data_IF_439602495688
#
_entry.id   IF_439602495688
#
_cell.length_a   1.000
_cell.length_b   1.000
_cell.length_c   1.000
_cell.angle_alpha   90.00
_cell.angle_beta   90.00
_cell.angle_gamma   90.00
#
_symmetry.space_group_name_H-M   'P 1'
#
loop_
_entity.id
_entity.type
_entity.pdbx_description
1 polymer ?
#
# COMPACT_ATOMS: atom_id res chain seq x y z
N UNK A 1 30.09 30.41 -20.28
CA UNK A 1 28.85 29.53 -19.69
C UNK A 1 28.13 29.95 -18.62
N UNK A 2 26.61 30.38 -19.78
CA UNK A 2 25.72 31.10 -18.34
C UNK A 2 25.22 30.13 -17.24
N UNK A 3 25.08 30.56 -16.13
CA UNK A 3 24.83 30.21 -14.84
C UNK A 3 23.02 29.75 -15.26
N UNK A 4 23.42 28.09 -14.94
CA UNK A 4 21.90 27.67 -14.86
C UNK A 4 21.40 27.61 -13.59
N UNK A 5 20.04 28.63 -14.23
CA UNK A 5 18.96 28.75 -13.27
C UNK A 5 18.25 27.85 -12.47
N UNK A 6 18.39 27.70 -11.00
CA UNK A 6 17.65 26.78 -10.56
C UNK A 6 17.00 27.29 -8.91
N UNK A 7 15.67 26.15 -8.64
CA UNK A 7 15.30 27.00 -7.15
C UNK A 7 15.85 25.94 -6.75
N UNK A 8 15.87 25.97 -5.40
CA UNK A 8 16.19 25.67 -4.23
C UNK A 8 15.20 25.21 -3.06
N UNK A 9 14.67 23.99 -2.24
CA UNK A 9 14.20 24.28 -1.22
C UNK A 9 15.59 23.38 -0.22
N UNK A 10 15.32 24.28 1.33
CA UNK A 10 15.94 24.01 2.41
C UNK A 10 14.77 22.79 3.11
N UNK A 11 15.95 21.87 3.59
CA UNK A 11 14.88 20.78 4.20
C UNK A 11 14.56 21.31 5.82
N UNK A 12 13.45 20.73 6.25
CA UNK A 12 13.23 21.25 7.42
C UNK A 12 13.79 20.93 8.76
N UNK A 13 14.62 19.89 8.29
CA UNK A 13 15.58 19.01 9.45
C UNK A 13 17.58 19.21 9.25
N UNK A 14 17.57 20.30 7.72
CA UNK A 14 18.85 20.55 7.71
C UNK A 14 19.93 19.32 6.92
N UNK A 15 18.76 18.44 6.15
CA UNK A 15 19.54 17.56 4.93
C UNK A 15 20.19 18.64 3.86
N UNK A 16 20.62 17.86 3.10
CA UNK A 16 20.90 18.75 1.73
C UNK A 16 19.66 19.18 1.14
N UNK A 17 19.56 20.65 0.39
CA UNK A 17 18.59 20.95 0.01
C UNK A 17 18.40 20.15 -1.18
N UNK A 18 16.86 20.56 -1.58
CA UNK A 18 16.35 19.86 -2.86
C UNK A 18 16.65 21.00 -3.51
N UNK A 19 16.88 20.36 -5.03
CA UNK A 19 17.63 21.62 -6.20
C UNK A 19 16.70 20.98 -7.10
N UNK A 20 16.17 22.00 -8.14
CA UNK A 20 15.09 21.68 -9.45
C UNK A 20 16.08 22.92 -10.42
N UNK A 21 15.78 22.07 -11.86
CA UNK A 21 16.80 22.67 -12.49
C UNK A 21 15.66 23.46 -13.46
N UNK A 22 15.97 24.84 -14.25
CA UNK A 22 15.55 25.94 -14.45
C UNK A 22 15.48 25.57 -16.36
N UNK A 23 14.53 25.46 -17.07
CA UNK A 23 12.95 24.99 -16.95
C UNK A 23 12.60 23.92 -16.08
N UNK A 24 11.30 24.03 -14.90
CA UNK A 24 11.40 22.72 -14.76
C UNK A 24 10.44 22.03 -15.36
N UNK A 25 11.16 20.43 -14.90
CA UNK A 25 10.87 19.50 -15.60
C UNK A 25 9.02 18.95 -15.45
N UNK A 26 8.98 18.28 -16.60
CA UNK A 26 7.87 17.83 -16.88
C UNK A 26 7.59 16.42 -16.27
N UNK A 27 7.28 15.76 -15.47
CA UNK A 27 7.38 14.45 -15.07
C UNK A 27 6.38 13.64 -15.97
N UNK A 28 5.07 13.93 -15.83
CA UNK A 28 4.21 13.25 -16.76
C UNK A 28 2.95 14.21 -17.34
N UNK A 29 1.83 13.40 -17.69
CA UNK A 29 0.74 14.29 -18.35
C UNK A 29 -0.06 15.52 -16.92
N UNK A 30 -0.20 14.99 -16.24
CA UNK A 30 -0.63 15.74 -14.37
C UNK A 30 0.54 16.16 -13.64
N UNK A 31 1.36 16.05 -13.35
CA UNK A 31 2.69 16.09 -12.76
C UNK A 31 3.89 16.64 -13.13
N UNK A 32 4.04 17.89 -12.57
CA UNK A 32 5.27 18.94 -12.81
C UNK A 32 6.19 19.02 -11.67
N UNK A 33 7.29 19.73 -11.85
CA UNK A 33 8.36 20.08 -10.62
C UNK A 33 7.45 21.31 -9.89
N UNK A 34 6.80 22.14 -11.00
CA UNK A 34 6.23 23.57 -10.31
C UNK A 34 5.16 23.13 -8.69
N UNK A 35 4.16 22.36 -8.99
CA UNK A 35 3.12 21.90 -8.59
C UNK A 35 4.08 20.54 -7.55
N UNK A 36 5.06 20.12 -7.64
CA UNK A 36 5.72 19.19 -6.68
C UNK A 36 6.31 20.35 -5.87
N UNK A 37 6.99 21.54 -6.05
CA UNK A 37 7.60 22.56 -5.13
C UNK A 37 6.46 23.10 -4.15
N UNK A 38 4.78 23.24 -4.78
CA UNK A 38 4.32 23.65 -4.19
C UNK A 38 3.62 22.61 -2.93
N UNK A 39 3.61 21.51 -3.11
CA UNK A 39 2.93 20.74 -2.50
C UNK A 39 4.10 20.02 -1.45
N UNK A 40 5.07 19.87 -1.84
CA UNK A 40 6.54 19.62 -0.86
C UNK A 40 6.15 21.23 0.70
N UNK A 41 6.32 22.68 -0.15
CA UNK A 41 5.45 23.59 0.96
C UNK A 41 4.71 23.35 1.81
N UNK A 42 3.90 22.91 1.27
CA UNK A 42 1.96 22.79 1.72
C UNK A 42 2.60 21.46 2.82
N UNK A 43 3.28 20.56 2.58
CA UNK A 43 3.08 19.49 3.40
C UNK A 43 4.74 19.38 4.68
N UNK A 44 5.55 20.85 4.40
CA UNK A 44 6.61 20.73 5.28
C UNK A 44 5.62 22.20 6.29
N UNK A 45 4.47 22.80 5.86
CA UNK A 45 3.85 23.40 6.53
C UNK A 45 2.93 22.75 7.75
N UNK A 46 2.09 21.90 7.06
CA UNK A 46 1.79 20.81 7.92
C UNK A 46 2.48 19.93 9.02
N UNK A 47 3.21 19.68 8.53
CA UNK A 47 4.57 19.65 9.86
C UNK A 47 5.03 20.28 11.01
N UNK A 48 5.21 21.52 10.31
CA UNK A 48 5.79 22.89 11.20
C UNK A 48 4.43 24.15 11.32
N UNK A 49 3.92 24.02 12.69
CA UNK A 49 2.73 24.85 12.15
C UNK A 49 3.62 26.31 12.40
N UNK A 50 4.16 26.59 13.16
CA UNK A 50 5.53 27.90 13.26
C UNK A 50 5.87 27.84 11.33
N UNK A 51 5.76 27.71 10.83
CA UNK A 51 6.01 27.27 9.44
C UNK A 51 4.91 28.10 8.67
N UNK A 52 3.73 26.94 9.12
CA UNK A 52 2.15 27.43 8.26
C UNK A 52 2.11 28.84 8.72
N UNK A 53 2.26 29.12 9.93
CA UNK A 53 2.17 30.88 10.35
C UNK A 53 2.98 31.61 9.62
N UNK A 54 3.46 31.31 9.75
CA UNK A 54 4.65 32.48 8.59
C UNK A 54 4.42 32.45 6.77
N UNK A 55 4.02 31.03 6.51
CA UNK A 55 3.56 31.10 5.25
C UNK A 55 2.05 31.62 5.36
N UNK A 56 1.27 31.15 5.73
CA UNK A 56 -0.13 31.25 5.44
C UNK A 56 -0.19 33.54 5.12
N UNK A 57 -0.47 34.00 5.99
CA UNK A 57 -0.06 35.24 5.55
C UNK A 57 0.82 35.93 4.25
N UNK A 58 0.85 34.85 3.36
CA UNK A 58 1.65 35.25 2.39
C UNK A 58 1.29 34.12 1.19
N UNK A 59 0.35 33.03 1.18
CA UNK A 59 -0.10 31.75 0.73
C UNK A 59 -1.15 32.15 -0.70
N UNK A 60 -1.80 33.23 0.25
CA UNK A 60 -2.80 33.85 -1.09
C UNK A 60 -2.36 34.45 -1.97
N UNK A 61 -1.17 34.50 -2.69
CA UNK A 61 -0.47 35.28 -3.65
C UNK A 61 -0.57 34.13 -4.99
N UNK A 62 -1.36 34.22 -5.69
CA UNK A 62 -0.98 33.69 -7.17
C UNK A 62 0.27 33.60 -7.80
N UNK A 63 0.38 32.87 -7.29
CA UNK A 63 2.07 31.97 -8.05
C UNK A 63 1.71 31.52 -9.32
N UNK A 64 3.13 32.63 -10.26
CA UNK A 64 2.84 31.87 -11.88
C UNK A 64 3.74 30.54 -11.83
N UNK A 65 3.75 29.77 -11.79
CA UNK A 65 4.41 28.54 -12.21
C UNK A 65 5.11 28.69 -13.62
N UNK A 66 4.98 29.34 -14.54
CA UNK A 66 5.67 29.04 -15.72
C UNK A 66 6.70 30.45 -15.74
N UNK A 67 6.78 31.24 -14.42
CA UNK A 67 7.62 32.58 -14.69
C UNK A 67 8.68 32.37 -13.19
N UNK A 68 9.96 31.88 -13.61
CA UNK A 68 11.19 31.94 -12.76
C UNK A 68 11.09 32.86 -12.03
N UNK A 69 11.20 34.08 -11.85
CA UNK A 69 11.10 35.12 -10.76
C UNK A 69 9.53 34.88 -9.69
N UNK A 70 8.71 34.29 -9.91
CA UNK A 70 7.70 34.53 -9.00
C UNK A 70 7.71 32.60 -8.43
N UNK A 71 8.29 31.98 -9.28
CA UNK A 71 9.00 30.87 -8.10
C UNK A 71 9.92 30.69 -7.43
N UNK A 72 11.07 31.05 -7.84
CA UNK A 72 11.83 32.03 -6.88
C UNK A 72 11.80 32.70 -5.87
N UNK A 73 10.62 33.68 -5.74
CA UNK A 73 10.21 34.35 -4.96
C UNK A 73 9.72 33.23 -3.66
N UNK A 74 8.61 32.52 -4.18
CA UNK A 74 8.07 31.22 -3.15
C UNK A 74 9.47 30.42 -2.43
N UNK A 75 10.22 30.32 -3.19
CA UNK A 75 11.44 29.29 -2.97
C UNK A 75 12.28 30.14 -1.62
N UNK A 76 12.94 31.35 -2.38
CA UNK A 76 13.28 31.95 -1.20
C UNK A 76 12.57 32.39 0.39
N UNK A 77 11.48 32.71 0.09
CA UNK A 77 10.73 32.76 1.29
C UNK A 77 10.60 31.50 2.05
N UNK A 78 10.25 30.56 1.98
CA UNK A 78 10.39 29.75 2.10
C UNK A 78 11.49 29.21 3.07
N UNK A 79 12.50 28.98 2.03
CA UNK A 79 13.87 29.29 2.64
C UNK A 79 13.98 29.85 4.03
N UNK A 80 13.67 31.68 3.64
CA UNK A 80 14.04 32.04 5.03
C UNK A 80 13.05 31.92 6.42
N UNK A 81 11.97 31.40 5.99
CA UNK A 81 11.39 30.94 6.78
C UNK A 81 11.95 29.60 7.70
N UNK A 82 12.20 28.99 6.96
CA UNK A 82 13.09 27.78 7.48
C UNK A 82 14.25 28.14 8.43
N UNK A 83 15.07 29.31 7.35
CA UNK A 83 16.19 29.30 8.73
C UNK A 83 15.68 30.31 10.02
N UNK A 84 14.73 31.02 9.90
CA UNK A 84 14.12 31.65 11.12
C UNK A 84 13.62 30.25 11.80
N UNK A 85 13.09 29.36 11.38
CA UNK A 85 12.71 28.36 12.23
C UNK A 85 13.88 27.47 12.82
N UNK A 86 15.14 27.11 12.36
CA UNK A 86 16.17 26.99 12.72
C UNK A 86 16.96 27.59 14.08
N UNK A 87 16.60 29.21 13.74
CA UNK A 87 17.08 29.90 14.76
C UNK A 87 16.32 30.13 16.18
N UNK A 88 15.00 29.21 15.80
CA UNK A 88 14.15 29.27 16.99
C UNK A 88 14.63 28.09 17.92
N UNK A 89 14.46 26.99 16.90
CA UNK A 89 14.84 26.02 17.52
C UNK A 89 16.50 25.66 18.06
N UNK A 90 17.25 26.79 18.31
CA UNK A 90 18.24 26.89 19.23
C UNK A 90 18.30 27.33 20.13
N UNK A 91 17.08 28.12 20.35
CA UNK A 91 16.26 28.73 21.67
C UNK A 91 15.71 27.80 22.69
N UNK A 92 14.73 28.22 22.90
CA UNK A 92 14.12 27.28 23.72
C UNK A 92 12.85 26.50 23.61
N UNK A 93 12.51 26.53 22.07
CA UNK A 93 11.62 26.09 21.55
C UNK A 93 11.98 24.66 21.11
N UNK A 94 11.40 23.61 21.69
CA UNK A 94 11.32 21.88 20.91
C UNK A 94 11.73 22.43 19.82
N UNK A 95 12.68 21.84 18.91
CA UNK A 95 12.49 20.74 17.59
C UNK A 95 11.21 19.94 17.64
N UNK A 96 10.93 19.93 16.22
CA UNK A 96 10.16 19.05 15.68
C UNK A 96 10.11 17.97 15.91
N UNK A 97 10.04 16.79 16.48
CA UNK A 97 9.95 15.34 16.56
C UNK A 97 10.54 14.58 16.01
N UNK A 98 12.13 14.35 15.73
CA UNK A 98 12.56 13.53 14.84
C UNK A 98 12.46 12.13 14.33
N UNK A 99 12.29 11.35 13.40
CA UNK A 99 12.45 9.96 14.14
C UNK A 99 10.69 9.76 13.81
N UNK A 100 10.10 10.35 13.78
CA UNK A 100 8.45 9.99 13.61
C UNK A 100 8.45 9.47 12.20
N UNK A 101 7.24 8.08 12.10
CA UNK A 101 6.91 7.98 10.70
C UNK A 101 5.63 9.40 10.30
N UNK A 102 5.69 9.18 9.33
CA UNK A 102 4.95 10.28 7.79
C UNK A 102 3.77 10.09 8.21
N UNK A 103 2.95 10.83 8.25
CA UNK A 103 1.57 11.10 8.12
C UNK A 103 0.87 10.45 6.61
N UNK A 104 -0.34 9.26 6.40
CA UNK A 104 -0.93 8.88 4.97
C UNK A 104 -0.54 10.16 4.08
N UNK A 105 -1.04 11.63 4.20
CA UNK A 105 -1.01 12.41 3.18
C UNK A 105 0.30 12.92 2.72
N UNK A 106 1.70 12.93 3.89
CA UNK A 106 2.74 13.15 3.65
C UNK A 106 3.31 11.62 3.11
N UNK A 107 2.94 10.69 3.32
CA UNK A 107 3.44 9.86 2.37
C UNK A 107 3.40 9.49 1.25
N UNK A 108 2.08 9.43 0.82
CA UNK A 108 1.66 9.82 -0.35
C UNK A 108 2.28 10.64 -1.37
N UNK A 109 2.13 12.02 -0.87
CA UNK A 109 3.56 13.04 -1.61
C UNK A 109 4.56 12.78 -1.77
N UNK A 110 5.53 12.05 -0.54
CA UNK A 110 6.69 11.57 -0.58
C UNK A 110 6.63 10.41 -1.47
N UNK A 111 6.04 9.50 -1.93
CA UNK A 111 6.25 7.93 -2.66
C UNK A 111 6.13 8.98 -4.29
N UNK A 112 4.78 9.54 -4.38
CA UNK A 112 4.54 10.57 -6.12
C UNK A 112 5.94 10.83 -6.12
N UNK A 113 6.20 11.96 -5.42
CA UNK A 113 8.00 12.48 -5.34
C UNK A 113 8.71 12.04 -5.62
N UNK A 114 9.09 10.73 -5.17
CA UNK A 114 10.28 9.87 -5.38
C UNK A 114 9.70 8.94 -6.96
N UNK A 115 8.97 8.67 -7.21
CA UNK A 115 8.28 7.95 -8.71
C UNK A 115 8.53 9.04 -9.35
N UNK A 116 8.21 10.53 -9.56
CA UNK A 116 8.68 11.47 -10.16
C UNK A 116 9.79 11.48 -10.72
N UNK A 117 10.68 11.25 -9.56
CA UNK A 117 12.54 11.41 -9.97
C UNK A 117 13.24 10.31 -9.95
N UNK A 118 11.95 8.69 -10.19
CA UNK A 118 12.56 7.77 -10.54
C UNK A 118 12.33 6.86 -11.97
N UNK A 119 10.94 7.34 -12.24
CA UNK A 119 10.36 6.71 -12.97
C UNK A 119 10.36 7.61 -14.64
N UNK A 120 11.29 7.50 -15.56
CA UNK A 120 11.89 8.35 -16.65
C UNK A 120 11.45 7.87 -17.87
N UNK A 121 10.39 6.91 -17.80
CA UNK A 121 9.55 6.31 -18.85
C UNK A 121 8.63 5.74 -18.15
N UNK A 122 7.34 5.88 -17.89
CA UNK A 122 6.80 5.25 -18.04
C UNK A 122 5.70 4.06 -18.58
N UNK A 123 5.92 4.47 -19.83
CA UNK A 123 4.75 3.58 -20.88
C UNK A 123 6.17 2.07 -20.98
N UNK A 124 7.20 2.50 -20.75
CA UNK A 124 8.02 1.07 -20.45
C UNK A 124 7.37 -0.38 -19.47
N UNK A 125 6.80 0.56 -18.40
CA UNK A 125 6.57 -0.08 -17.25
C UNK A 125 5.08 -0.59 -18.22
N UNK A 126 4.85 -0.66 -19.35
CA UNK A 126 3.33 -1.04 -19.91
C UNK A 126 4.08 -2.55 -21.18
N UNK A 127 5.01 -2.51 -20.82
CA UNK A 127 6.08 -3.08 -21.92
C UNK A 127 5.86 -4.41 -21.47
N UNK A 128 5.01 -5.29 -21.83
CA UNK A 128 5.07 -7.07 -21.13
C UNK A 128 3.94 -7.52 -21.91
N UNK A 129 4.30 -8.58 -22.41
CA UNK A 129 3.34 -9.80 -23.49
C UNK A 129 2.06 -9.56 -22.50
N UNK A 130 1.36 -9.97 -23.61
CA UNK A 130 -0.20 -9.70 -22.70
C UNK A 130 -0.37 -11.12 -22.50
N UNK A 131 -0.98 -11.19 -20.78
CA UNK A 131 -1.23 -12.66 -20.47
C UNK A 131 -0.10 -12.78 -19.65
N UNK A 132 1.54 -12.66 -19.22
CA UNK A 132 2.47 -12.81 -19.00
C UNK A 132 2.45 -12.82 -17.76
N UNK A 133 2.83 -13.00 -16.72
CA UNK A 133 3.21 -12.78 -15.06
C UNK A 133 3.56 -11.04 -14.68
N UNK A 134 3.95 -10.74 -16.09
CA UNK A 134 5.05 -9.53 -15.88
C UNK A 134 4.28 -7.98 -16.14
N UNK A 135 2.53 -8.87 -16.15
CA UNK A 135 1.56 -7.03 -16.49
C UNK A 135 1.87 -6.18 -15.20
N UNK A 136 1.95 -5.24 -14.86
CA UNK A 136 2.21 -4.06 -14.20
C UNK A 136 0.78 -3.43 -14.01
N UNK A 137 0.05 -3.65 -12.78
CA UNK A 137 -1.00 -3.26 -12.27
C UNK A 137 -0.60 -2.20 -10.93
N UNK A 138 -0.54 -0.90 -11.46
CA UNK A 138 -0.33 -0.05 -10.56
C UNK A 138 -1.55 -0.50 -8.76
N UNK A 139 -0.87 -0.95 -8.12
CA UNK A 139 -1.59 -0.49 -6.31
C UNK A 139 -1.64 0.01 -6.33
N UNK A 140 -3.10 1.11 -5.83
CA UNK A 140 -3.31 2.14 -5.71
C UNK A 140 -2.61 2.64 -4.12
N UNK A 141 -2.65 3.78 -3.30
CA UNK A 141 -2.01 3.81 -2.21
C UNK A 141 -3.12 3.84 -1.57
N UNK A 142 -4.37 4.39 -1.63
CA UNK A 142 -5.38 3.58 -0.56
C UNK A 142 -5.36 2.51 0.00
N UNK A 143 -5.73 1.65 -1.25
CA UNK A 143 -5.58 0.09 -1.32
C UNK A 143 -4.51 -0.74 -0.30
N UNK A 144 -3.31 -0.11 -0.82
CA UNK A 144 -2.41 -0.51 0.16
C UNK A 144 -2.76 0.11 1.70
N UNK A 145 -2.56 0.77 1.79
CA UNK A 145 -3.58 1.81 3.30
C UNK A 145 -4.44 0.55 3.96
N UNK A 146 -5.29 0.45 3.55
CA UNK A 146 -6.44 -0.58 3.92
C UNK A 146 -5.78 -2.10 4.24
N UNK A 147 -4.98 -2.28 3.55
CA UNK A 147 -4.16 -3.92 3.55
C UNK A 147 -3.20 -3.58 4.77
N UNK A 148 -2.73 -2.75 4.92
CA UNK A 148 -1.87 -2.24 6.39
C UNK A 148 -2.42 -2.31 6.99
N UNK A 149 -3.78 -1.53 7.38
CA UNK A 149 -4.46 -1.91 8.03
C UNK A 149 -5.28 -2.97 8.80
N UNK A 150 -6.11 -3.57 7.46
CA UNK A 150 -6.28 -5.29 7.94
C UNK A 150 -5.31 -6.26 8.03
N UNK A 151 -4.08 -6.39 7.80
CA UNK A 151 -3.26 -6.75 8.08
C UNK A 151 -2.89 -7.11 9.71
N UNK A 152 -2.44 -5.90 10.63
CA UNK A 152 -2.34 -5.66 11.90
C UNK A 152 -1.01 -6.05 12.17
N UNK A 153 0.21 -5.71 11.68
CA UNK A 153 1.80 -6.00 11.28
C UNK A 153 2.32 -5.45 12.58
N UNK A 154 2.68 -6.69 13.24
CA UNK A 154 3.88 -6.23 14.58
C UNK A 154 5.34 -6.07 13.87
N UNK A 155 6.21 -5.99 15.37
CA UNK A 155 7.49 -5.61 14.69
C UNK A 155 8.69 -6.69 14.70
N UNK A 156 7.95 -8.34 15.44
CA UNK A 156 8.38 -9.62 15.00
C UNK A 156 7.91 -9.81 13.54
N UNK A 157 7.13 -9.36 12.76
CA UNK A 157 6.80 -9.77 11.29
C UNK A 157 7.66 -9.47 10.00
N UNK A 158 8.00 -10.40 9.09
CA UNK A 158 8.73 -10.47 8.10
C UNK A 158 7.48 -9.86 7.07
N UNK A 159 7.73 -9.10 6.12
CA UNK A 159 6.82 -8.81 5.01
C UNK A 159 7.02 -8.98 4.06
N UNK A 160 6.72 -9.43 2.65
CA UNK A 160 7.04 -9.81 1.35
C UNK A 160 6.27 -9.55 0.31
N UNK A 161 6.32 -8.73 -0.91
CA UNK A 161 5.20 -8.38 -2.28
C UNK A 161 6.37 -9.01 -2.96
N UNK A 162 5.80 -10.19 -3.86
CA UNK A 162 6.27 -10.97 -4.46
C UNK A 162 5.66 -10.61 -6.18
N UNK A 163 6.65 -9.97 -6.75
CA UNK A 163 6.39 -9.19 -7.79
C UNK A 163 6.46 -7.52 -7.91
N UNK A 164 7.33 -7.30 -6.71
CA UNK A 164 7.11 -5.79 -6.44
C UNK A 164 6.98 -4.68 -7.16
N UNK A 165 7.25 -5.07 -8.74
CA UNK A 165 7.33 -3.69 -9.41
C UNK A 165 8.49 -3.15 -9.33
N UNK A 166 8.24 -1.52 -9.13
CA UNK A 166 9.66 -0.49 -9.12
C UNK A 166 9.21 -0.14 -7.23
N UNK A 167 8.11 -1.65 -6.48
CA UNK A 167 9.03 -1.23 -4.93
C UNK A 167 7.70 -0.48 -4.29
N UNK A 168 6.64 0.67 -4.67
CA UNK A 168 5.95 1.42 -4.19
C UNK A 168 5.36 0.55 -2.62
N UNK A 169 4.68 -0.27 -3.02
CA UNK A 169 4.29 -1.33 -1.54
C UNK A 169 5.09 -1.42 -0.64
N UNK A 170 6.28 -1.90 -1.03
CA UNK A 170 7.34 -2.08 -0.07
C UNK A 170 7.77 -0.94 0.50
N UNK A 171 7.89 0.17 0.16
CA UNK A 171 8.18 1.39 0.58
C UNK A 171 7.12 2.07 1.44
N UNK A 172 5.44 1.99 1.01
CA UNK A 172 4.35 2.40 1.76
C UNK A 172 4.57 1.69 2.94
N UNK A 173 4.72 0.31 2.76
CA UNK A 173 4.59 -0.50 4.10
C UNK A 173 5.93 -0.39 5.00
N UNK A 174 6.67 0.00 4.62
CA UNK A 174 8.22 -0.08 5.32
C UNK A 174 7.56 1.46 6.30
N UNK A 175 7.61 2.65 5.35
CA UNK A 175 7.10 3.77 5.96
C UNK A 175 5.91 3.81 6.93
N UNK A 176 4.87 3.16 6.80
CA UNK A 176 3.67 2.70 7.87
C UNK A 176 4.20 2.20 8.44
N UNK A 177 4.45 0.99 8.90
CA UNK A 177 4.22 -0.46 9.76
C UNK A 177 5.62 -0.53 10.24
N UNK A 178 6.12 -1.52 11.52
CA UNK A 178 6.72 -1.69 12.42
C UNK A 178 7.35 -2.92 12.10
N UNK A 179 7.31 -3.67 11.39
CA UNK A 179 7.98 -5.08 10.78
C UNK A 179 9.21 -4.90 11.19
N UNK A 180 10.12 -6.44 11.37
CA UNK A 180 11.23 -6.19 11.46
C UNK A 180 12.04 -6.15 10.02
N UNK A 181 11.41 -6.51 8.95
CA UNK A 181 12.12 -6.26 7.78
C UNK A 181 11.12 -6.54 6.49
N UNK A 182 11.96 -5.71 5.47
CA UNK A 182 10.08 -5.78 4.09
C UNK A 182 10.95 -6.13 3.13
N UNK A 183 10.84 -6.94 2.23
CA UNK A 183 11.07 -7.31 1.04
C UNK A 183 10.19 -7.11 -0.47
N UNK A 184 10.86 -6.82 -1.12
CA UNK A 184 10.48 -6.93 -2.50
C UNK A 184 11.13 -7.79 -3.76
N UNK A 185 10.74 -8.89 -4.48
CA UNK A 185 11.39 -9.16 -5.40
C UNK A 185 10.61 -8.95 -6.87
N UNK A 186 11.40 -8.64 -7.97
CA UNK A 186 10.89 -8.48 -8.90
C UNK A 186 11.73 -9.01 -10.49
N UNK A 187 11.22 -9.58 -10.88
CA UNK A 187 11.87 -10.58 -12.06
C UNK A 187 12.22 -10.04 -13.38
N UNK A 188 11.37 -8.71 -13.72
CA UNK A 188 11.46 -8.11 -15.19
C UNK A 188 12.59 -6.72 -14.80
N UNK A 189 13.40 -7.18 -15.91
CA UNK A 189 14.71 -5.92 -15.28
C UNK A 189 14.16 -4.46 -15.82
N UNK A 190 13.31 -4.04 -16.46
CA UNK A 190 12.51 -2.25 -16.33
C UNK A 190 12.24 -2.09 -15.03
N UNK A 191 10.98 -2.67 -14.59
CA UNK A 191 11.29 -2.24 -13.29
C UNK A 191 11.82 -2.54 -11.97
N UNK A 192 12.60 -3.69 -11.92
CA UNK A 192 13.68 -3.68 -10.86
C UNK A 192 14.90 -2.49 -10.96
N UNK A 193 15.22 -2.29 -12.40
CA UNK A 193 16.12 -0.99 -12.34
C UNK A 193 15.24 0.41 -11.77
N UNK A 194 14.54 0.45 -12.35
CA UNK A 194 13.45 1.80 -11.48
C UNK A 194 13.58 1.50 -10.30
N UNK A 195 13.25 0.60 -9.37
CA UNK A 195 12.84 0.45 -8.10
C UNK A 195 14.42 0.70 -7.37
N UNK A 196 15.39 0.43 -7.99
CA UNK A 196 17.08 0.97 -7.84
C UNK A 196 17.12 2.37 -7.79
N UNK A 197 16.32 3.07 -8.18
CA UNK A 197 15.82 4.53 -8.40
C UNK A 197 14.75 5.01 -7.01
N UNK A 198 14.11 4.10 -7.12
CA UNK A 198 13.19 4.45 -6.37
C UNK A 198 13.49 4.34 -4.64
N UNK A 199 13.95 3.46 -4.59
CA UNK A 199 15.18 2.88 -2.98
C UNK A 199 15.98 4.02 -2.63
N UNK A 200 17.09 4.59 -3.89
CA UNK A 200 17.91 6.28 -3.16
C UNK A 200 16.92 7.13 -3.08
N UNK A 201 15.80 7.22 -4.11
CA UNK A 201 15.35 8.28 -4.10
C UNK A 201 14.59 8.70 -2.56
N UNK A 202 13.66 7.15 -2.25
CA UNK A 202 12.83 7.00 -0.99
C UNK A 202 14.17 7.79 0.26
N UNK A 203 14.84 6.77 0.21
CA UNK A 203 15.89 7.64 1.30
C UNK A 203 16.27 8.45 1.27
N UNK A 204 16.48 9.27 0.40
CA UNK A 204 16.64 10.91 0.10
C UNK A 204 15.88 11.63 1.04
N UNK A 205 14.70 10.96 0.32
CA UNK A 205 13.59 12.45 0.70
C UNK A 205 12.86 12.14 2.09
N UNK A 206 12.96 10.95 2.61
CA UNK A 206 12.79 10.55 3.86
C UNK A 206 13.59 11.07 5.33
N UNK A 207 14.90 11.22 4.58
CA UNK A 207 16.07 12.07 5.55
C UNK A 207 16.05 13.50 5.09
N UNK A 208 15.58 13.83 3.95
CA UNK A 208 14.70 15.15 4.14
C UNK A 208 13.51 15.88 4.38
N UNK A 209 12.60 15.20 4.12
CA UNK A 209 11.77 15.26 5.54
C UNK A 209 11.90 15.00 6.98
N UNK A 210 12.79 14.51 7.44
CA UNK A 210 13.32 13.69 8.70
C UNK A 210 12.39 12.42 9.32
N UNK A 211 11.81 12.02 8.57
CA UNK A 211 10.81 11.10 8.57
C UNK A 211 12.06 9.56 8.73
N UNK A 212 11.17 8.89 9.86
CA UNK A 212 11.69 7.10 9.62
C UNK A 212 10.77 6.27 8.85
N UNK A 213 11.99 5.29 8.34
CA UNK A 213 11.24 3.60 7.93
C UNK A 213 11.67 2.71 8.39
N UNK A 214 11.20 1.75 8.04
CA UNK A 214 11.61 0.47 8.18
C UNK A 214 12.90 -0.35 7.68
N UNK A 215 13.75 -0.85 7.89
CA UNK A 215 14.84 -1.58 7.07
C UNK A 215 14.21 -2.68 5.65
N UNK A 216 14.05 -2.19 4.63
CA UNK A 216 13.38 -2.58 3.76
C UNK A 216 15.12 -3.17 2.49
N UNK A 217 14.45 -4.17 1.60
CA UNK A 217 15.07 -4.69 0.38
C UNK A 217 14.17 -5.04 -0.85
N UNK A 218 14.65 -4.08 -1.59
CA UNK A 218 14.18 -4.56 -2.96
C UNK A 218 15.09 -4.73 -3.72
N UNK A 219 14.96 -6.11 -4.56
CA UNK A 219 16.33 -7.29 -4.75
C UNK A 219 15.55 -7.65 -6.26
N UNK A 220 16.16 -7.86 -7.54
CA UNK A 220 15.62 -8.07 -8.75
C UNK A 220 16.42 -9.63 -8.77
N UNK A 221 15.23 -10.94 -8.70
CA UNK A 221 15.23 -12.05 -8.75
C UNK A 221 13.76 -12.79 -9.15
N UNK A 222 13.73 -14.06 -8.87
CA UNK A 222 12.60 -14.98 -9.26
C UNK A 222 12.08 -15.40 -8.02
N UNK A 223 10.89 -15.13 -7.85
CA UNK A 223 10.03 -15.79 -6.21
C UNK A 223 10.17 -16.85 -6.38
N UNK A 224 10.07 -17.60 -7.44
CA UNK A 224 9.94 -19.04 -7.65
C UNK A 224 11.24 -19.86 -7.78
N UNK A 225 12.36 -19.71 -7.70
CA UNK A 225 13.66 -19.97 -7.50
C UNK A 225 13.43 -20.82 -5.88
N UNK A 226 14.65 -21.47 -5.53
CA UNK A 226 14.62 -22.43 -4.44
C UNK A 226 15.13 -21.61 -3.64
N UNK A 227 16.04 -19.90 -3.48
CA UNK A 227 16.20 -19.31 -2.41
C UNK A 227 15.19 -18.73 -1.80
N UNK A 228 13.76 -18.72 -2.74
CA UNK A 228 12.74 -17.64 -2.30
C UNK A 228 11.90 -18.39 -1.44
N UNK A 229 11.76 -19.72 -1.73
CA UNK A 229 11.19 -20.52 -1.21
C UNK A 229 11.29 -21.07 0.16
N UNK A 230 12.65 -20.69 0.94
CA UNK A 230 12.57 -20.43 2.59
C UNK A 230 12.33 -19.28 2.80
N UNK A 231 12.58 -18.24 2.02
CA UNK A 231 12.08 -16.86 2.52
C UNK A 231 10.71 -16.69 2.50
N UNK A 232 9.88 -17.51 1.69
CA UNK A 232 8.34 -17.52 1.17
C UNK A 232 8.02 -18.07 2.38
N UNK A 233 8.36 -19.11 3.24
CA UNK A 233 7.83 -20.37 3.98
C UNK A 233 8.09 -19.23 5.51
N UNK A 234 9.00 -18.69 5.95
CA UNK A 234 9.57 -18.01 6.83
C UNK A 234 9.09 -16.30 6.75
N UNK A 235 8.20 -15.80 5.89
CA UNK A 235 7.78 -14.88 6.16
C UNK A 235 5.99 -14.73 6.83
N UNK A 236 6.41 -13.77 7.57
CA UNK A 236 4.21 -13.41 8.43
C UNK A 236 3.60 -12.85 7.14
N UNK A 237 3.88 -11.94 6.39
CA UNK A 237 3.09 -11.68 5.73
C UNK A 237 3.54 -11.17 4.54
N UNK A 238 2.58 -11.64 3.31
CA UNK A 238 2.91 -11.42 1.85
C UNK A 238 1.71 -10.80 1.05
N UNK A 239 1.99 -9.76 -0.04
CA UNK A 239 1.15 -9.26 -0.40
C UNK A 239 1.67 -9.76 -2.01
N UNK A 240 1.04 -10.37 -3.02
CA UNK A 240 1.30 -10.84 -4.13
C UNK A 240 -0.03 -10.01 -5.39
N UNK A 241 0.18 -9.46 -6.05
CA UNK A 241 -1.11 -8.95 -7.23
C UNK A 241 -1.23 -10.00 -8.49
N UNK A 242 -1.26 -10.70 -8.07
CA UNK A 242 -1.28 -11.88 -8.56
C UNK A 242 -2.39 -12.12 -10.20
N UNK A 243 -3.31 -11.13 -10.48
CA UNK A 243 -4.43 -10.78 -11.32
C UNK A 243 -3.91 -11.16 -12.72
N UNK A 244 -2.77 -10.82 -13.26
CA UNK A 244 -2.03 -11.76 -14.63
C UNK A 244 -1.50 -12.78 -14.87
N UNK A 245 -1.52 -13.06 -13.39
CA UNK A 245 -0.59 -14.25 -13.65
C UNK A 245 -1.34 -15.52 -13.86
N UNK A 246 -0.39 -16.54 -14.60
CA UNK A 246 -0.90 -17.78 -15.17
C UNK A 246 -1.33 -19.07 -13.91
N UNK A 247 -2.60 -19.90 -14.78
CA UNK A 247 -2.61 -21.03 -13.55
C UNK A 247 -1.35 -21.81 -13.18
N UNK A 248 -0.26 -21.33 -14.01
CA UNK A 248 1.32 -22.45 -13.94
C UNK A 248 1.45 -21.81 -12.60
N UNK A 249 2.04 -20.46 -12.65
CA UNK A 249 2.97 -19.52 -11.42
C UNK A 249 1.83 -19.62 -10.54
N UNK A 250 0.42 -19.79 -10.32
CA UNK A 250 -0.26 -19.94 -9.04
C UNK A 250 -0.34 -20.81 -8.37
N UNK A 251 -0.52 -22.14 -9.19
CA UNK A 251 -0.08 -23.38 -8.64
C UNK A 251 1.33 -23.59 -7.90
N UNK A 252 2.47 -23.38 -8.48
CA UNK A 252 3.70 -23.28 -7.71
C UNK A 252 3.74 -22.19 -6.91
N UNK A 253 3.17 -21.02 -6.32
CA UNK A 253 3.02 -20.29 -5.25
C UNK A 253 2.30 -20.80 -4.06
N UNK A 254 1.33 -21.70 -4.28
CA UNK A 254 0.41 -22.43 -3.39
C UNK A 254 1.14 -23.50 -2.85
N UNK A 255 1.92 -24.39 -3.75
CA UNK A 255 2.90 -25.31 -3.10
C UNK A 255 4.04 -24.65 -2.07
N UNK A 256 4.76 -23.30 -2.35
CA UNK A 256 5.27 -22.30 -1.45
C UNK A 256 4.70 -22.47 -0.39
N UNK A 257 3.48 -21.51 -0.46
CA UNK A 257 2.22 -20.84 0.63
C UNK A 257 1.91 -22.41 1.54
N UNK A 258 2.13 -23.42 1.41
CA UNK A 258 1.97 -24.84 2.29
C UNK A 258 2.73 -24.38 2.91
N UNK A 259 3.50 -24.43 3.16
CA UNK A 259 4.98 -24.15 3.93
C UNK A 259 5.27 -23.16 4.90
N UNK A 260 4.31 -22.40 4.53
CA UNK A 260 4.37 -21.01 5.52
C UNK A 260 3.71 -21.20 6.94
N UNK A 261 4.48 -20.73 8.13
CA UNK A 261 3.82 -21.14 9.16
C UNK A 261 2.62 -20.45 9.55
N UNK A 262 2.14 -20.98 11.05
CA UNK A 262 0.57 -21.31 11.50
C UNK A 262 0.59 -19.74 11.38
N UNK A 263 -0.42 -19.12 11.06
CA UNK A 263 -1.33 -17.42 11.62
C UNK A 263 -0.44 -16.61 10.12
N UNK A 264 0.26 -17.17 9.26
CA UNK A 264 1.00 -16.38 8.45
C UNK A 264 -0.11 -16.02 7.31
N UNK A 265 -0.49 -14.53 7.19
CA UNK A 265 -0.68 -14.06 5.99
C UNK A 265 -0.61 -13.68 4.50
N UNK A 266 -1.05 -13.93 3.14
CA UNK A 266 -1.13 -13.88 2.10
C UNK A 266 -2.27 -12.52 1.50
N UNK A 267 -2.67 -11.86 1.26
CA UNK A 267 -3.24 -10.65 0.46
C UNK A 267 -3.00 -10.65 -1.21
N UNK A 268 -3.47 -11.26 -1.73
CA UNK A 268 -3.85 -10.91 -3.22
C UNK A 268 -4.95 -10.58 -3.75
N UNK A 269 -5.03 -10.64 -5.30
CA UNK A 269 -5.88 -9.73 -6.03
C UNK A 269 -6.69 -10.80 -6.61
N UNK A 270 -6.42 -11.91 -6.91
CA UNK A 270 -6.92 -13.09 -6.98
C UNK A 270 -7.25 -14.27 -5.83
N UNK A 271 -8.07 -14.90 -5.87
CA UNK A 271 -7.98 -16.00 -4.22
C UNK A 271 -7.40 -17.18 -5.01
N UNK A 272 -6.59 -18.02 -3.81
CA UNK A 272 -5.68 -19.16 -4.22
C UNK A 272 -6.39 -20.52 -3.32
N UNK A 273 -7.73 -20.09 -2.88
CA UNK A 273 -8.54 -20.74 -2.69
C UNK A 273 -10.17 -20.51 -2.61
N UNK A 274 -11.34 -21.77 -2.61
CA UNK A 274 -12.15 -20.77 -2.97
C UNK A 274 -13.01 -20.38 -1.24
N UNK A 275 -13.18 -19.02 -1.59
CA UNK A 275 -14.08 -18.43 0.12
C UNK A 275 -14.85 -19.57 0.85
N UNK A 276 -15.52 -19.91 0.43
CA UNK A 276 -16.19 -21.62 0.74
C UNK A 276 -15.65 -22.72 0.95
N UNK A 277 -14.57 -22.42 1.14
CA UNK A 277 -14.57 -24.26 0.49
C UNK A 277 -14.68 -24.94 1.81
N UNK A 278 -14.73 -26.26 1.31
CA UNK A 278 -14.96 -27.33 1.86
C UNK A 278 -14.41 -28.74 1.81
N UNK A 279 -13.74 -29.11 3.00
CA UNK A 279 -12.49 -30.30 2.99
C UNK A 279 -13.72 -31.89 2.81
N UNK A 280 -13.00 -32.21 1.96
CA UNK A 280 -13.62 -33.91 1.50
C UNK A 280 -12.63 -34.42 1.21
N UNK A 281 -12.76 -35.94 1.26
CA UNK A 281 -11.98 -36.98 0.95
C UNK A 281 -11.38 -36.56 -0.67
N UNK A 282 -11.95 -35.88 -1.37
CA UNK A 282 -11.12 -35.28 -2.98
C UNK A 282 -9.81 -34.76 -2.99
N UNK A 283 -10.47 -33.68 -1.76
CA UNK A 283 -9.50 -32.58 -1.96
C UNK A 283 -8.76 -32.15 -0.76
N UNK A 284 -8.09 -32.76 -0.12
CA UNK A 284 -7.62 -33.11 0.85
C UNK A 284 -6.05 -32.64 0.38
N UNK A 285 -5.55 -32.70 -0.18
CA UNK A 285 -4.04 -32.18 -0.79
C UNK A 285 -3.81 -31.20 -1.47
N UNK A 286 -5.38 -30.06 -1.44
CA UNK A 286 -5.78 -28.87 -1.82
C UNK A 286 -5.45 -27.86 -1.10
N UNK A 287 -4.21 -26.71 -1.18
CA UNK A 287 -4.10 -25.13 -0.13
C UNK A 287 -4.78 -24.58 0.49
N UNK A 288 -6.54 -24.96 0.11
CA UNK A 288 -7.65 -24.61 1.33
C UNK A 288 -8.10 -25.36 2.17
N UNK A 289 -7.68 -26.63 2.53
CA UNK A 289 -7.16 -27.10 3.64
C UNK A 289 -6.57 -26.80 4.69
N UNK A 290 -6.04 -25.83 4.62
CA UNK A 290 -4.75 -24.63 5.99
C UNK A 290 -4.66 -23.71 5.40
N UNK A 291 -5.71 -22.88 4.96
CA UNK A 291 -6.21 -21.36 5.22
C UNK A 291 -7.74 -21.14 5.10
N UNK A 292 -7.96 -20.28 5.95
CA UNK A 292 -9.45 -19.35 5.65
C UNK A 292 -9.08 -18.34 4.54
N UNK A 293 -9.67 -17.78 3.93
CA UNK A 293 -9.99 -16.49 2.75
C UNK A 293 -11.14 -16.15 2.84
N UNK A 294 -11.26 -14.67 3.20
CA UNK A 294 -11.48 -13.36 3.38
C UNK A 294 -12.02 -12.68 2.22
N UNK A 295 -12.68 -11.88 1.63
CA UNK A 295 -12.40 -10.99 0.24
C UNK A 295 -12.45 -9.67 1.19
N UNK A 296 -11.46 -8.86 1.19
CA UNK A 296 -11.90 -6.95 2.19
C UNK A 296 -12.54 -6.24 0.85
N UNK A 297 -12.95 -5.75 1.80
CA UNK A 297 -14.21 -4.72 1.59
C UNK A 297 -13.69 -3.80 0.56
N UNK A 298 -13.96 -3.42 -0.62
CA UNK A 298 -13.57 -3.00 -2.07
C UNK A 298 -13.50 -1.65 -1.05
N UNK A 299 -12.68 -1.06 -1.53
CA UNK A 299 -13.22 0.78 -1.25
C UNK A 299 -13.87 1.66 -2.49
N UNK A 300 -14.60 2.68 -1.75
CA UNK A 300 -15.71 3.24 -2.81
C UNK A 300 -14.47 4.15 -3.36
N UNK A 301 -14.28 4.22 -4.86
CA UNK A 301 -13.72 4.57 -6.16
C UNK A 301 -12.91 4.41 -6.55
N UNK A 302 -11.89 3.28 -6.36
CA UNK A 302 -11.19 2.59 -6.76
C UNK A 302 -11.48 1.84 -8.05
N UNK A 303 -11.51 2.04 -8.81
CA UNK A 303 -11.81 1.57 -10.56
C UNK A 303 -10.77 0.99 -10.90
N UNK A 304 -10.37 -0.05 -11.34
CA UNK A 304 -9.43 -0.89 -12.26
C UNK A 304 -9.63 -0.36 -13.37
N UNK A 305 -8.63 0.00 -14.10
CA UNK A 305 -8.33 -0.03 -15.56
C UNK A 305 -9.71 -0.93 -16.62
N UNK A 306 -9.92 -2.11 -15.69
CA UNK A 306 -11.13 -2.87 -16.26
C UNK A 306 -12.91 -1.97 -15.69
N UNK A 307 -12.62 -0.96 -15.77
CA UNK A 307 -13.90 -0.75 -14.58
C UNK A 307 -14.86 -1.14 -13.26
N UNK A 308 -14.12 -2.56 -12.85
CA UNK A 308 -14.75 -2.89 -11.76
C UNK A 308 -13.90 -2.37 -10.24
N UNK A 309 -14.80 -2.17 -9.34
CA UNK A 309 -14.11 -2.51 -7.95
C UNK A 309 -13.50 -3.67 -8.02
N UNK A 310 -12.14 -2.78 -7.65
CA UNK A 310 -10.58 -4.65 -7.70
C UNK A 310 -10.68 -5.00 -6.22
N UNK A 311 -11.83 -6.26 -5.79
CA UNK A 311 -11.30 -7.08 -5.11
C UNK A 311 -9.74 -7.48 -4.14
N UNK A 312 -9.38 -7.19 -2.92
CA UNK A 312 -8.43 -8.22 -2.47
C UNK A 312 -8.80 -8.97 -1.66
N UNK A 313 -8.26 -10.28 -1.35
CA UNK A 313 -8.50 -11.46 -0.53
C UNK A 313 -7.47 -11.32 0.10
N UNK A 314 -7.57 -11.44 1.25
CA UNK A 314 -6.77 -12.02 2.92
C UNK A 314 -7.05 -13.64 3.32
N UNK A 315 -5.79 -14.70 2.77
CA UNK A 315 -5.61 -16.04 3.49
C UNK A 315 -4.91 -15.40 4.91
N UNK A 316 -5.69 -16.21 5.56
CA UNK A 316 -4.77 -17.06 7.11
C UNK A 316 -4.48 -18.45 6.99
N UNK A 317 -3.48 -19.06 7.14
CA UNK A 317 -2.76 -20.12 7.10
C UNK A 317 -3.76 -20.61 8.74
N UNK A 318 -4.16 -21.87 8.57
CA UNK A 318 -4.89 -22.24 9.92
C UNK A 318 -4.97 -23.62 9.91
N UNK A 319 -4.11 -24.25 10.33
CA UNK A 319 -4.35 -25.77 10.31
C UNK A 319 -5.04 -26.61 11.05
N UNK A 320 -5.76 -25.72 11.99
CA UNK A 320 -6.95 -25.96 12.75
C UNK A 320 -7.98 -26.50 12.21
N UNK A 321 -8.35 -26.64 11.03
CA UNK A 321 -9.13 -26.54 10.12
C UNK A 321 -9.54 -28.53 9.26
N UNK A 322 -7.84 -28.60 9.10
CA UNK A 322 -7.39 -29.84 8.87
C UNK A 322 -7.35 -31.39 10.15
N UNK A 323 -7.01 -30.66 10.86
CA UNK A 323 -6.71 -31.38 12.38
C UNK A 323 -8.26 -31.39 12.28
N UNK A 324 -9.15 -30.66 12.72
CA UNK A 324 -10.64 -30.20 12.94
C UNK A 324 -11.48 -31.49 11.87
N UNK A 325 -10.85 -31.63 11.18
CA UNK A 325 -11.42 -32.82 9.60
C UNK A 325 -11.37 -33.79 10.21
N UNK A 326 -9.83 -34.50 10.45
CA UNK A 326 -9.36 -35.67 10.91
C UNK A 326 -9.65 -36.28 12.39
N UNK A 327 -10.27 -35.14 13.02
CA UNK A 327 -10.80 -35.58 14.54
C UNK A 327 -12.07 -35.74 14.47
N UNK A 328 -13.17 -35.20 13.40
CA UNK A 328 -14.00 -35.72 12.88
C UNK A 328 -14.59 -37.09 12.21
N UNK A 329 -13.47 -37.71 11.91
CA UNK A 329 -13.59 -38.82 10.62
C UNK A 329 -12.93 -39.84 12.06
N UNK A 330 -12.63 -39.82 12.98
CA UNK A 330 -12.21 -40.35 14.30
C UNK A 330 -13.28 -40.95 15.21
N UNK A 331 -14.32 -39.89 15.18
CA UNK A 331 -15.71 -39.85 16.24
C UNK A 331 -16.89 -39.11 15.28
N UNK A 332 -17.60 -40.18 14.67
CA UNK A 332 -19.30 -39.89 14.18
C UNK A 332 -20.07 -39.15 14.78
N UNK A 333 -20.06 -38.98 16.45
CA UNK A 333 -20.71 -38.10 17.03
C UNK A 333 -20.18 -37.00 17.20
N UNK A 334 -19.46 -36.62 16.90
CA UNK A 334 -19.18 -35.22 16.65
C UNK A 334 -18.71 -34.15 15.27
N UNK A 335 -18.78 -35.13 14.51
CA UNK A 335 -19.16 -34.74 12.74
C UNK A 335 -21.16 -34.71 12.80
N UNK A 336 -21.91 -35.62 13.53
CA UNK A 336 -23.74 -35.19 13.75
C UNK A 336 -23.42 -34.37 14.63
N UNK A 337 -23.17 -33.92 15.41
CA UNK A 337 -23.37 -32.42 16.30
C UNK A 337 -22.63 -31.50 15.49
N UNK A 338 -21.79 -31.53 14.66
CA UNK A 338 -21.43 -30.35 13.89
C UNK A 338 -22.23 -30.01 12.83
N UNK A 339 -22.57 -31.00 12.24
CA UNK A 339 -23.53 -30.96 11.29
C UNK A 339 -25.00 -30.40 11.81
N UNK A 340 -25.60 -30.74 12.60
CA UNK A 340 -26.79 -30.27 13.25
C UNK A 340 -26.35 -28.39 14.07
N UNK A 341 -24.98 -28.34 14.21
CA UNK A 341 -25.02 -26.94 14.49
C UNK A 341 -24.82 -25.46 13.57
N UNK A 342 -24.40 -26.62 12.80
CA UNK A 342 -24.09 -25.80 11.10
C UNK A 342 -25.63 -25.44 11.25
N UNK A 343 -26.29 -26.40 10.67
CA UNK A 343 -28.13 -26.16 10.05
C UNK A 343 -28.62 -25.11 11.61
N UNK A 344 -28.39 -25.22 12.33
CA UNK A 344 -28.85 -24.35 13.21
C UNK A 344 -28.69 -22.86 13.20
N UNK A 345 -27.23 -23.29 13.19
CA UNK A 345 -26.23 -21.35 12.53
C UNK A 345 -27.49 -21.14 11.06
N UNK A 346 -27.02 -21.94 9.98
CA UNK A 346 -27.79 -21.54 8.46
C UNK A 346 -29.39 -21.08 9.03
N UNK A 347 -30.31 -21.68 9.91
CA UNK A 347 -31.49 -21.23 10.12
C UNK A 347 -31.24 -19.74 10.62
N UNK A 348 -30.74 -19.69 11.60
CA UNK A 348 -30.62 -18.06 12.28
C UNK A 348 -30.24 -17.13 11.21
N UNK A 349 -29.41 -17.51 10.56
CA UNK A 349 -28.82 -16.32 9.24
C UNK A 349 -29.61 -16.43 8.26
N UNK A 350 -30.80 -17.34 8.11
CA UNK A 350 -31.87 -17.20 7.31
C UNK A 350 -32.85 -16.16 8.08
N UNK A 351 -33.40 -16.77 8.99
CA UNK A 351 -34.46 -15.85 9.84
C UNK A 351 -34.11 -14.69 10.29
N UNK A 352 -32.54 -14.39 10.70
CA UNK A 352 -31.65 -12.32 11.02
C UNK A 352 -31.86 -12.06 9.69
N UNK A 353 -32.22 -12.57 8.16
CA UNK A 353 -32.17 -11.92 7.00
C UNK A 353 -33.63 -11.90 6.70
N UNK A 354 -34.30 -12.65 7.01
CA UNK A 354 -35.97 -12.16 7.13
C UNK A 354 -36.40 -11.20 7.55
N UNK A 355 -36.07 -11.23 9.38
CA UNK A 355 -36.31 -10.21 9.94
C UNK A 355 -36.07 -8.53 9.33
N UNK A 356 -34.64 -8.36 8.56
CA UNK A 356 -34.11 -7.41 7.99
C UNK A 356 -35.03 -6.88 6.86
N UNK A 357 -35.71 -7.40 5.86
CA UNK A 357 -36.52 -7.69 5.41
C UNK A 357 -37.86 -7.16 5.50
N UNK A 358 -38.34 -7.58 6.47
CA UNK A 358 -39.72 -7.34 6.67
C UNK A 358 -39.60 -6.03 7.96
N UNK A 359 -39.10 -5.74 8.18
CA UNK A 359 -38.74 -4.38 8.81
C UNK A 359 -38.69 -3.27 7.96
N UNK A 360 -38.05 -3.24 6.50
CA UNK A 360 -37.98 -2.28 5.60
C UNK A 360 -39.30 -2.23 5.20
N UNK A 361 -40.28 -3.76 5.07
CA UNK A 361 -41.54 -3.21 4.25
C UNK A 361 -42.80 -2.73 5.14
N UNK A 362 -42.44 -2.67 6.30
CA UNK A 362 -43.48 -1.93 7.55
C UNK A 362 -42.87 -0.80 7.90
N UNK A 363 -42.16 -0.26 7.32
CA UNK A 363 -41.59 1.35 7.45
C UNK A 363 -42.74 2.39 6.11
N UNK A 364 -43.07 1.49 4.83
CA UNK A 364 -43.78 2.00 3.66
C UNK A 364 -44.97 2.21 3.63
N UNK A 365 -45.68 1.45 4.71
CA UNK A 365 -46.89 1.21 4.31
C UNK A 365 -47.98 2.12 5.22
N UNK A 366 -47.80 2.81 5.81
CA UNK A 366 -48.57 4.08 6.25
C UNK A 366 -48.24 5.54 6.50
N UNK A 367 -48.60 5.72 5.26
CA UNK A 367 -49.26 7.12 4.85
C UNK A 367 -50.07 7.49 3.79
N UNK A 368 -51.73 6.84 3.70
CA UNK A 368 -52.67 7.52 3.14
C UNK A 368 -53.63 7.78 3.79
N UNK A 369 -53.60 9.41 3.77
CA UNK A 369 -54.13 10.56 4.97
C UNK A 369 -54.92 11.68 3.89
N UNK A 370 -56.11 11.40 3.37
CA UNK A 370 -56.83 12.14 2.72
C UNK A 370 -56.75 13.63 3.17
N UNK A 371 -56.58 14.31 1.94
CA UNK A 371 -56.81 15.92 2.14
C UNK A 371 -57.90 16.13 0.70
N UNK A 372 -58.88 17.05 1.00
CA UNK A 372 -60.21 17.69 -0.12
C UNK A 372 -59.01 18.82 -0.02
#
# INVERSE_FOLDING_TARGET
MGERLELKLKSPVGAEPASYPWPLPVYDKHHDAAQEIIETIRWVCEEIPDLKLAMENYVLIDYDTKCFESMQRLCDKYNRAIDSIHQLWKGTTQPMKLKRRPSPGLLRHVLQQVYNHSVTDPDRLNNYEPFSPEVYGETSFDLVTQIIQEMEMVEEDTFVDLGSGVGQVVLQVAAATSCKHYFGVEKAETPARYAESMDREFKRWMKWYGKKHGEYTLERGDFLSEEWKDRIANASVIFVNNFAFGPEVDHQLKERFANMKEGGKIVSSKPFAPLNFRINSRNLSDIGTIMRVVELTPLRGSVSWTGKPVSYYLHTIDRTILENYFSCLKNPKLREEREAARRRQQKENRDSKSSSTAKVLCREGGRWGSWR
#
